data_IF_671698181053
#
_entry.id   IF_671698181053
#
_cell.length_a   1.000
_cell.length_b   1.000
_cell.length_c   1.000
_cell.angle_alpha   90.00
_cell.angle_beta   90.00
_cell.angle_gamma   90.00
#
_symmetry.space_group_name_H-M   'P 1'
#
loop_
_entity.id
_entity.type
_entity.pdbx_description
1 polymer ?
#
# COMPACT_ATOMS: atom_id res chain seq x y z
N UNK A 1 -0.90 29.71 -45.63
CA UNK A 1 -1.46 28.98 -45.20
C UNK A 1 -0.77 27.36 -44.63
N UNK A 2 -0.37 27.07 -44.21
CA UNK A 2 -0.04 25.71 -43.36
C UNK A 2 1.06 24.76 -43.48
N UNK A 3 2.68 24.36 -42.67
CA UNK A 3 2.65 23.64 -41.93
C UNK A 3 4.07 22.90 -42.83
N UNK A 4 5.36 22.03 -42.28
CA UNK A 4 5.13 21.39 -41.36
C UNK A 4 6.98 21.02 -41.07
N UNK A 5 7.54 21.19 -39.72
CA UNK A 5 8.58 20.54 -39.84
C UNK A 5 8.75 19.11 -39.43
N UNK A 6 10.11 18.14 -39.92
CA UNK A 6 10.62 17.31 -39.05
C UNK A 6 12.28 16.96 -39.13
N UNK A 7 12.53 16.94 -38.69
CA UNK A 7 13.85 16.18 -38.32
C UNK A 7 13.89 14.66 -38.45
N UNK A 8 15.15 14.16 -39.04
CA UNK A 8 15.65 12.29 -38.83
C UNK A 8 16.79 12.93 -39.04
N UNK A 9 17.61 12.01 -38.45
CA UNK A 9 19.17 11.58 -38.65
C UNK A 9 19.98 10.45 -37.31
N UNK A 10 20.01 9.27 -38.03
CA UNK A 10 20.37 8.22 -37.15
C UNK A 10 21.45 7.67 -37.86
N UNK A 11 23.04 6.99 -37.44
CA UNK A 11 23.75 5.78 -37.69
C UNK A 11 24.76 5.88 -36.95
N UNK A 12 25.27 5.00 -36.00
CA UNK A 12 25.99 3.44 -36.60
C UNK A 12 27.39 3.85 -36.64
N UNK A 13 28.17 3.50 -35.64
CA UNK A 13 29.48 1.92 -36.29
C UNK A 13 30.31 1.33 -35.03
N UNK A 14 30.45 0.67 -35.21
CA UNK A 14 31.19 -0.57 -33.94
C UNK A 14 32.50 -0.57 -33.99
N UNK A 15 33.01 -1.81 -32.93
CA UNK A 15 33.74 -2.94 -32.88
C UNK A 15 35.65 -2.31 -32.90
N UNK A 16 36.25 -3.05 -31.89
CA UNK A 16 37.76 -3.54 -31.95
C UNK A 16 38.16 -4.47 -30.58
N UNK A 17 38.60 -5.50 -30.59
CA UNK A 17 39.42 -6.21 -29.82
C UNK A 17 40.83 -6.25 -29.85
N UNK A 18 41.29 -6.14 -29.19
CA UNK A 18 42.70 -6.67 -29.04
C UNK A 18 43.42 -6.57 -27.49
N UNK A 19 43.84 -8.23 -27.64
CA UNK A 19 44.59 -8.51 -26.20
C UNK A 19 46.00 -8.32 -25.94
N UNK A 20 46.70 -7.85 -25.05
CA UNK A 20 48.06 -7.63 -24.79
C UNK A 20 48.56 -8.19 -22.98
N UNK A 21 49.27 -9.28 -22.57
CA UNK A 21 49.58 -9.54 -21.39
C UNK A 21 50.99 -8.54 -21.04
N UNK A 22 50.88 -8.47 -20.10
CA UNK A 22 52.11 -7.14 -19.13
C UNK A 22 52.44 -7.33 -18.06
N UNK A 23 52.98 -8.15 -17.55
CA UNK A 23 54.04 -8.57 -16.35
C UNK A 23 53.57 -7.56 -14.72
N UNK A 24 53.60 -7.85 -14.02
CA UNK A 24 53.41 -6.84 -12.37
C UNK A 24 54.93 -6.61 -12.14
N UNK A 25 55.34 -4.98 -11.63
CA UNK A 25 56.12 -5.25 -10.48
C UNK A 25 55.78 -5.18 -9.13
N UNK A 26 56.69 -6.10 -8.07
CA UNK A 26 55.90 -5.70 -6.71
C UNK A 26 56.67 -5.04 -5.97
N UNK A 27 55.59 -4.60 -5.25
CA UNK A 27 55.37 -3.55 -4.21
C UNK A 27 56.75 -4.18 -2.99
N UNK A 28 57.88 -3.15 -2.89
CA UNK A 28 58.13 -3.52 -1.38
C UNK A 28 57.76 -3.04 -0.61
N UNK A 29 58.06 -4.29 0.67
CA UNK A 29 57.67 -4.05 2.12
C UNK A 29 58.43 -3.13 2.86
N UNK A 30 58.15 -2.22 3.50
CA UNK A 30 58.84 -1.28 4.46
C UNK A 30 58.10 -1.59 5.65
N UNK A 31 59.17 -2.23 6.63
CA UNK A 31 58.49 -2.28 8.36
C UNK A 31 59.23 -0.76 8.87
N UNK A 32 58.32 -0.28 9.53
CA UNK A 32 58.16 0.85 10.09
C UNK A 32 57.19 1.11 11.70
N UNK A 33 58.40 1.10 12.58
CA UNK A 33 57.89 1.13 14.15
C UNK A 33 56.57 1.67 14.48
N UNK A 34 55.66 0.27 15.32
CA UNK A 34 54.54 0.64 15.95
C UNK A 34 55.36 2.08 16.88
N UNK A 35 54.17 3.09 17.09
CA UNK A 35 54.09 3.92 18.37
C UNK A 35 52.42 3.31 18.94
N UNK A 36 52.65 2.75 20.01
CA UNK A 36 51.11 2.43 20.61
C UNK A 36 50.52 3.83 21.22
N UNK A 37 49.70 4.66 20.47
CA UNK A 37 48.69 4.87 20.83
C UNK A 37 47.25 4.00 21.07
N UNK A 38 47.27 3.86 22.67
CA UNK A 38 46.29 3.08 23.09
C UNK A 38 45.41 4.17 22.71
N UNK A 39 44.29 4.63 21.90
CA UNK A 39 43.48 5.06 22.20
C UNK A 39 42.18 3.86 22.47
N UNK A 40 42.55 4.23 23.54
CA UNK A 40 40.56 3.91 24.46
C UNK A 40 39.16 4.05 23.31
N UNK A 41 39.09 2.73 22.93
CA UNK A 41 37.72 2.63 21.80
C UNK A 41 36.82 3.01 22.72
N UNK A 42 36.50 4.04 23.22
CA UNK A 42 35.18 4.38 23.74
C UNK A 42 33.94 4.12 22.73
N UNK A 43 33.48 2.75 23.45
CA UNK A 43 32.40 2.28 22.76
C UNK A 43 31.21 3.21 22.40
N UNK A 44 31.21 3.35 20.68
CA UNK A 44 30.29 4.39 20.16
C UNK A 44 28.60 3.73 20.30
N UNK A 45 27.49 4.66 20.96
CA UNK A 45 26.43 4.55 20.31
C UNK A 45 25.58 3.67 20.51
N UNK A 46 25.60 3.54 21.63
CA UNK A 46 23.96 2.26 22.44
C UNK A 46 23.03 3.42 22.97
N UNK A 47 21.93 2.88 22.28
CA UNK A 47 21.05 3.70 22.59
C UNK A 47 20.90 3.86 24.34
N UNK A 48 20.32 4.74 24.72
CA UNK A 48 20.14 5.22 26.11
C UNK A 48 18.86 6.39 26.12
N UNK A 49 17.99 5.71 26.73
CA UNK A 49 16.71 6.35 26.64
C UNK A 49 15.60 5.69 27.65
N UNK A 50 14.10 6.69 28.12
CA UNK A 50 13.78 6.21 29.11
C UNK A 50 13.07 4.49 28.74
N UNK A 51 13.45 4.03 27.94
CA UNK A 51 13.37 2.18 27.25
C UNK A 51 14.66 1.38 27.12
N UNK A 52 15.71 1.94 27.13
CA UNK A 52 17.10 1.76 26.95
C UNK A 52 17.96 1.92 27.71
N UNK A 53 18.69 0.98 28.28
CA UNK A 53 20.12 1.50 29.06
C UNK A 53 21.30 0.59 28.03
N UNK A 54 22.09 1.65 27.80
CA UNK A 54 23.16 0.32 27.01
C UNK A 54 23.02 0.09 25.86
N UNK A 55 22.01 0.19 25.00
CA UNK A 55 21.55 -0.26 23.79
C UNK A 55 20.54 -1.38 24.30
N UNK A 56 20.08 -1.93 25.77
CA UNK A 56 19.31 -2.67 26.13
C UNK A 56 17.97 -2.59 26.68
N UNK A 57 16.62 -3.19 26.35
CA UNK A 57 15.65 -2.90 26.49
C UNK A 57 15.49 -2.43 28.01
N UNK A 58 15.44 -1.21 28.68
CA UNK A 58 14.91 -1.26 30.40
C UNK A 58 13.57 -2.16 30.62
N UNK A 59 13.26 -3.62 31.79
CA UNK A 59 12.14 -3.99 31.89
C UNK A 59 11.86 -3.02 33.44
N UNK A 60 11.11 -2.33 33.44
CA UNK A 60 10.52 -1.48 34.42
C UNK A 60 9.41 -2.69 35.20
N UNK A 61 10.57 -1.91 36.64
CA UNK A 61 9.41 -2.24 38.12
C UNK A 61 8.73 -1.00 38.03
N UNK A 62 7.37 -1.61 38.95
CA UNK A 62 6.32 -0.70 39.04
C UNK A 62 7.18 1.03 39.35
N UNK A 63 6.29 1.90 38.60
CA UNK A 63 6.38 3.59 39.17
C UNK A 63 7.20 4.35 37.50
N UNK A 64 7.79 3.19 36.68
CA UNK A 64 8.19 4.15 35.33
C UNK A 64 7.14 3.62 34.65
N UNK A 65 7.13 3.81 33.08
CA UNK A 65 6.43 3.75 32.20
C UNK A 65 6.06 2.48 32.37
N UNK A 66 5.02 1.39 32.54
CA UNK A 66 4.95 0.09 32.97
C UNK A 66 4.77 -0.63 31.44
N UNK A 67 5.61 -1.48 30.37
CA UNK A 67 5.61 -2.67 29.16
C UNK A 67 3.83 -2.69 30.01
N UNK A 68 3.19 -3.11 28.99
CA UNK A 68 1.70 -3.22 29.01
C UNK A 68 1.61 -4.80 28.11
N UNK A 69 2.07 -6.07 28.39
CA UNK A 69 1.31 -7.21 28.10
C UNK A 69 -0.09 -6.93 27.73
N UNK A 70 -0.50 -7.50 27.16
CA UNK A 70 -1.88 -8.51 26.74
C UNK A 70 -2.41 -9.27 28.18
N UNK A 71 -2.86 -7.95 29.02
CA UNK A 71 -3.20 -8.37 30.77
C UNK A 71 -4.77 -9.06 30.47
N UNK A 72 -5.13 -10.55 30.35
CA UNK A 72 -5.98 -11.40 30.81
C UNK A 72 -7.08 -11.69 29.91
N UNK A 73 -7.03 -10.81 28.58
CA UNK A 73 -8.13 -10.62 27.33
C UNK A 73 -7.75 -10.86 26.07
N UNK A 74 -7.97 -12.38 25.93
CA UNK A 74 -7.94 -12.77 24.83
C UNK A 74 -7.93 -12.45 23.30
N UNK A 75 -8.48 -11.33 23.35
CA UNK A 75 -8.47 -10.40 21.85
C UNK A 75 -7.86 -8.97 22.33
N UNK A 76 -7.26 -8.27 23.25
CA UNK A 76 -6.40 -7.69 23.34
C UNK A 76 -5.77 -6.92 22.29
N UNK A 77 -5.55 -6.25 22.14
CA UNK A 77 -4.78 -5.04 20.54
C UNK A 77 -5.34 -5.71 19.39
N UNK A 78 -6.09 -6.31 19.38
CA UNK A 78 -6.91 -6.74 18.28
C UNK A 78 -8.12 -6.29 17.60
N UNK A 79 -8.50 -6.28 16.48
CA UNK A 79 -9.97 -5.97 15.91
C UNK A 79 -11.48 -6.85 16.46
N UNK A 80 -11.83 -6.35 17.23
CA UNK A 80 -13.30 -6.96 17.98
C UNK A 80 -14.57 -6.39 16.59
N UNK A 81 -15.19 -6.58 16.37
CA UNK A 81 -16.61 -6.01 15.61
C UNK A 81 -15.84 -4.93 14.76
N UNK A 82 -14.51 -5.10 14.32
CA UNK A 82 -14.70 -3.81 13.06
C UNK A 82 -13.32 -2.45 13.68
N UNK A 83 -13.59 -2.82 15.47
CA UNK A 83 -12.92 -1.63 16.27
C UNK A 83 -11.72 -2.59 16.80
N UNK A 84 -10.29 -1.66 16.63
CA UNK A 84 -9.54 -1.78 17.64
C UNK A 84 -9.93 -2.15 19.36
N UNK A 85 -9.42 -3.03 20.11
CA UNK A 85 -9.15 -2.98 21.47
C UNK A 85 -8.39 -2.89 22.30
N UNK A 86 -8.60 -2.13 23.08
CA UNK A 86 -7.13 -2.22 24.51
C UNK A 86 -6.63 -3.75 24.99
N UNK A 87 -5.56 -3.50 26.10
CA UNK A 87 -6.10 -4.62 27.10
C UNK A 87 -6.51 -4.74 28.18
N UNK A 88 -7.38 -4.05 27.86
CA UNK A 88 -8.68 -4.10 28.75
C UNK A 88 -10.04 -4.52 27.73
N UNK A 89 -9.91 -4.84 26.82
CA UNK A 89 -10.91 -5.24 25.80
C UNK A 89 -11.92 -4.16 25.45
N UNK A 90 -11.41 -2.69 26.06
CA UNK A 90 -12.52 -2.12 25.69
C UNK A 90 -12.03 -0.91 23.78
N UNK A 91 -12.51 -0.60 23.37
CA UNK A 91 -12.30 0.19 21.95
C UNK A 91 -10.89 1.27 22.09
N UNK A 92 -9.90 1.10 21.41
CA UNK A 92 -9.30 2.13 20.96
C UNK A 92 -10.10 3.03 20.00
N UNK A 93 -10.28 5.16 21.02
CA UNK A 93 -11.28 5.62 19.85
C UNK A 93 -9.89 6.25 19.15
N UNK A 94 -10.86 6.30 17.61
CA UNK A 94 -9.91 6.88 16.75
C UNK A 94 -9.02 5.43 16.26
N UNK A 95 -8.75 4.89 16.32
CA UNK A 95 -7.92 3.75 15.34
C UNK A 95 -8.58 3.23 14.52
N UNK A 96 -7.31 3.51 13.42
CA UNK A 96 -8.07 3.49 11.77
C UNK A 96 -7.08 2.18 11.48
N UNK A 97 -5.65 1.54 12.06
CA UNK A 97 -4.91 0.90 11.28
C UNK A 97 -3.92 0.56 12.81
N UNK A 98 -3.49 -0.85 12.75
CA UNK A 98 -2.98 -1.23 13.56
C UNK A 98 -1.39 -1.56 12.95
N UNK A 99 -0.10 -1.33 13.96
CA UNK A 99 0.85 -1.49 13.04
C UNK A 99 2.06 -1.79 14.36
N UNK A 100 3.42 -1.74 13.79
CA UNK A 100 4.58 -2.52 14.39
C UNK A 100 5.59 -1.56 14.00
N UNK A 101 6.23 -1.27 15.12
CA UNK A 101 7.60 -0.67 14.84
C UNK A 101 9.12 -1.36 14.71
N UNK A 102 9.88 -1.31 14.36
CA UNK A 102 10.46 -3.07 14.07
C UNK A 102 12.40 -2.24 13.78
N UNK A 103 13.42 -2.91 14.52
CA UNK A 103 14.79 -2.93 14.00
C UNK A 103 15.53 -3.83 13.93
N UNK A 104 16.87 -3.86 14.86
CA UNK A 104 17.63 -4.65 14.69
C UNK A 104 16.96 -5.77 16.02
N UNK A 105 16.53 -5.11 17.03
CA UNK A 105 16.08 -5.89 17.90
C UNK A 105 15.40 -6.99 17.77
N UNK A 106 14.31 -7.21 16.76
CA UNK A 106 13.57 -8.14 16.32
C UNK A 106 14.10 -9.47 15.46
N UNK A 107 15.35 -9.18 14.81
CA UNK A 107 16.18 -9.92 14.30
C UNK A 107 15.41 -10.54 12.84
N UNK A 108 15.13 -12.06 12.84
CA UNK A 108 14.61 -12.76 11.51
C UNK A 108 13.11 -12.33 11.51
N UNK A 109 12.52 -11.76 11.03
CA UNK A 109 10.98 -11.42 10.91
C UNK A 109 10.69 -12.36 9.74
N UNK A 110 9.53 -13.49 9.78
CA UNK A 110 8.99 -13.84 9.00
C UNK A 110 7.57 -12.62 8.46
N UNK A 111 7.96 -12.26 7.75
CA UNK A 111 7.06 -11.13 6.98
C UNK A 111 5.93 -11.52 6.89
N UNK A 112 5.68 -12.73 6.01
CA UNK A 112 4.81 -13.60 5.25
C UNK A 112 3.07 -13.26 6.34
N UNK A 113 3.83 -14.65 7.80
CA UNK A 113 2.91 -14.52 9.08
C UNK A 113 2.66 -12.99 9.56
N UNK A 114 3.42 -12.10 9.70
CA UNK A 114 2.85 -10.57 10.17
C UNK A 114 2.40 -9.89 8.78
N UNK A 115 2.11 -10.02 7.79
CA UNK A 115 1.14 -9.42 6.75
C UNK A 115 -0.36 -10.04 7.01
N UNK A 116 -0.17 -11.72 7.51
CA UNK A 116 -1.20 -12.16 7.93
C UNK A 116 -1.95 -12.01 8.93
N UNK A 117 -0.87 -11.90 9.87
CA UNK A 117 -1.97 -11.53 11.51
C UNK A 117 -2.74 -10.37 11.51
N UNK A 118 -2.86 -9.15 10.84
CA UNK A 118 -3.55 -8.53 10.68
C UNK A 118 -2.60 -6.60 10.81
N UNK A 119 -1.29 -6.73 10.78
CA UNK A 119 -0.74 -5.95 10.80
C UNK A 119 -0.65 -4.72 9.62
N UNK A 120 -1.39 -3.58 9.69
CA UNK A 120 -1.71 -2.50 8.50
C UNK A 120 -0.73 -1.64 8.18
N UNK A 121 0.66 -1.53 8.86
CA UNK A 121 1.24 -0.94 8.54
C UNK A 121 3.14 -1.51 9.30
N UNK A 122 4.05 -0.83 8.73
CA UNK A 122 5.21 -1.23 9.79
C UNK A 122 5.79 0.73 10.02
N UNK A 123 6.90 0.90 11.03
CA UNK A 123 7.73 2.12 10.62
C UNK A 123 8.69 1.11 10.93
N UNK A 124 10.11 1.83 10.33
CA UNK A 124 11.33 0.89 10.37
C UNK A 124 12.34 1.50 11.03
N UNK A 125 12.88 0.87 11.76
CA UNK A 125 14.37 1.98 11.85
C UNK A 125 15.14 1.63 10.74
N UNK A 126 15.49 2.62 10.47
CA UNK A 126 16.71 2.84 8.65
C UNK A 126 17.89 2.60 9.57
N UNK A 127 18.28 3.89 10.96
CA UNK A 127 19.87 3.66 11.15
C UNK A 127 19.65 4.68 12.93
N UNK A 128 20.51 5.14 13.54
CA UNK A 128 20.72 5.60 14.29
C UNK A 128 21.54 6.34 14.20
N UNK A 129 21.82 7.89 14.74
CA UNK A 129 23.02 9.31 15.01
C UNK A 129 23.34 9.36 13.43
N UNK A 130 24.10 10.07 13.18
CA UNK A 130 24.72 10.64 12.30
C UNK A 130 25.22 9.34 11.08
N UNK A 131 25.46 10.63 9.51
CA UNK A 131 25.63 9.46 8.47
C UNK A 131 26.77 8.88 8.68
N UNK A 132 26.92 7.90 8.72
CA UNK A 132 27.62 6.71 8.80
C UNK A 132 27.05 5.52 7.94
N UNK A 133 27.96 4.01 7.51
CA UNK A 133 27.15 3.27 7.38
C UNK A 133 26.92 1.98 8.14
N UNK A 134 27.97 2.28 9.44
CA UNK A 134 27.91 1.35 10.61
C UNK A 134 26.90 1.68 11.55
N UNK A 135 26.32 2.77 11.45
CA UNK A 135 25.16 3.45 12.07
C UNK A 135 23.89 3.24 11.67
N UNK A 136 24.04 2.16 10.27
CA UNK A 136 22.59 1.50 9.60
C UNK A 136 22.10 1.06 10.65
N UNK A 137 20.75 0.35 10.69
CA UNK A 137 19.85 -0.82 11.35
C UNK A 137 20.39 -2.07 10.45
N UNK A 138 20.75 -3.10 11.28
CA UNK A 138 21.75 -3.94 10.28
C UNK A 138 20.36 -5.05 9.89
N UNK A 139 18.94 -4.39 10.12
CA UNK A 139 18.11 -4.77 9.72
C UNK A 139 17.02 -4.28 8.62
N UNK A 140 17.81 -2.98 8.55
CA UNK A 140 17.18 -2.21 7.50
C UNK A 140 16.66 -2.74 5.98
N UNK A 141 17.99 -3.25 5.10
CA UNK A 141 17.90 -3.73 4.02
C UNK A 141 17.00 -4.53 3.48
N UNK A 142 16.70 -5.85 4.69
CA UNK A 142 16.40 -6.83 4.73
C UNK A 142 15.00 -6.59 5.06
N UNK A 143 14.47 -6.21 6.21
CA UNK A 143 12.91 -5.41 6.24
C UNK A 143 12.34 -4.03 5.43
N UNK A 144 12.86 -3.68 4.90
CA UNK A 144 12.53 -2.70 4.02
C UNK A 144 12.50 -3.47 2.49
N UNK A 145 13.26 -4.18 1.83
CA UNK A 145 12.89 -5.33 0.93
C UNK A 145 12.07 -6.37 0.85
N UNK A 146 11.44 -6.62 1.73
CA UNK A 146 10.18 -7.62 2.04
C UNK A 146 9.22 -6.79 2.33
N UNK A 147 9.02 -5.43 2.81
CA UNK A 147 7.73 -5.05 3.25
C UNK A 147 7.30 -4.40 1.54
N UNK A 148 8.35 -4.42 0.78
CA UNK A 148 7.90 -3.88 -0.85
C UNK A 148 7.50 -4.93 -1.52
N UNK A 149 8.68 -5.87 -1.12
CA UNK A 149 7.71 -7.31 -2.46
C UNK A 149 6.80 -7.69 -1.68
N UNK A 150 5.93 -7.69 -0.62
CA UNK A 150 4.66 -8.23 0.05
C UNK A 150 3.73 -6.70 -0.28
N UNK A 151 4.26 -5.95 -0.67
CA UNK A 151 3.56 -4.91 -0.23
C UNK A 151 2.80 -4.47 1.27
N UNK A 152 3.60 -3.86 1.85
CA UNK A 152 3.30 -4.01 3.12
C UNK A 152 3.60 -2.26 3.33
N UNK A 153 2.40 -1.65 3.66
CA UNK A 153 2.47 -0.39 3.97
C UNK A 153 4.00 0.34 5.11
N UNK A 154 4.86 0.89 4.89
CA UNK A 154 5.53 1.09 5.90
C UNK A 154 6.51 2.70 5.77
N UNK A 155 6.95 3.04 7.04
CA UNK A 155 7.99 4.14 6.87
C UNK A 155 9.00 3.90 7.48
N UNK A 156 9.93 5.13 8.23
CA UNK A 156 11.03 4.96 8.41
C UNK A 156 10.90 6.12 9.88
N UNK A 157 11.79 5.41 10.83
CA UNK A 157 12.43 6.51 11.88
C UNK A 157 13.91 6.10 12.05
N UNK A 158 14.66 7.28 12.62
CA UNK A 158 16.05 7.58 12.69
C UNK A 158 16.23 7.90 14.80
N UNK A 159 16.99 6.87 15.40
CA UNK A 159 17.40 7.47 16.48
C UNK A 159 18.48 8.40 16.79
N UNK A 160 17.98 10.01 17.32
CA UNK A 160 18.68 10.76 17.26
C UNK A 160 19.87 10.53 18.57
N UNK A 161 20.78 10.82 18.07
CA UNK A 161 22.02 11.45 18.94
C UNK A 161 22.72 12.55 18.49
N UNK A 162 22.15 13.37 18.07
CA UNK A 162 22.23 15.42 17.61
C UNK A 162 21.75 16.00 18.69
N UNK A 163 23.19 16.61 19.04
CA UNK A 163 22.89 17.74 19.93
C UNK A 163 23.71 19.01 19.51
N UNK A 164 23.76 19.17 18.49
CA UNK A 164 24.30 20.22 17.47
C UNK A 164 23.13 20.30 16.47
N UNK A 165 23.08 21.04 15.22
CA UNK A 165 22.66 21.45 13.98
C UNK A 165 23.07 20.89 13.02
N UNK A 166 24.41 20.80 12.64
CA UNK A 166 25.42 20.17 12.31
C UNK A 166 24.98 18.21 12.23
N UNK A 167 25.09 17.90 13.20
CA UNK A 167 24.85 16.50 13.61
C UNK A 167 23.37 16.28 12.63
N UNK A 168 22.51 17.07 13.52
CA UNK A 168 21.03 17.07 12.88
C UNK A 168 20.97 16.93 11.19
N UNK A 169 21.30 17.66 10.24
CA UNK A 169 21.93 17.49 9.23
C UNK A 169 22.45 16.36 9.12
N UNK A 170 23.23 15.57 9.41
CA UNK A 170 24.21 14.46 9.10
C UNK A 170 23.17 13.16 9.27
N UNK A 171 22.17 13.39 10.52
CA UNK A 171 20.88 12.55 10.61
C UNK A 171 19.77 12.65 9.45
N UNK A 172 19.64 13.44 9.21
CA UNK A 172 18.79 13.89 7.70
C UNK A 172 19.85 13.13 6.54
N UNK A 173 20.63 13.24 6.59
CA UNK A 173 21.14 12.82 5.23
C UNK A 173 21.85 11.38 5.29
N UNK A 174 22.12 10.95 6.75
CA UNK A 174 21.60 9.18 6.55
C UNK A 174 20.22 9.03 6.60
N UNK A 175 19.48 9.05 6.84
CA UNK A 175 17.96 8.70 6.24
C UNK A 175 17.82 9.06 4.78
N UNK A 176 17.76 10.26 3.98
CA UNK A 176 18.25 10.25 2.39
C UNK A 176 18.77 9.45 1.87
N UNK A 177 20.29 9.02 2.48
CA UNK A 177 20.61 8.04 1.58
C UNK A 177 20.18 6.63 1.69
N UNK A 178 19.81 6.10 2.66
CA UNK A 178 18.75 5.23 3.12
C UNK A 178 17.51 4.50 2.04
N UNK A 179 16.66 5.89 2.17
CA UNK A 179 15.71 5.84 1.41
C UNK A 179 15.38 6.32 0.25
N UNK A 180 16.79 6.64 -0.34
CA UNK A 180 16.55 7.21 -2.01
C UNK A 180 16.21 6.03 -2.73
N UNK A 181 15.03 6.20 -3.53
CA UNK A 181 14.50 5.58 -4.76
C UNK A 181 13.30 4.59 -4.39
N UNK A 182 13.09 5.21 -2.79
CA UNK A 182 11.88 4.71 -2.04
C UNK A 182 10.99 5.08 -1.68
N UNK A 183 9.74 4.19 -1.76
CA UNK A 183 8.28 4.73 -1.85
C UNK A 183 7.30 4.50 -0.34
N UNK A 184 8.09 5.32 0.43
CA UNK A 184 7.79 5.50 1.28
C UNK A 184 5.85 5.48 1.57
N UNK A 185 5.28 4.16 1.98
CA UNK A 185 4.08 5.19 2.40
C UNK A 185 3.94 5.84 4.09
N UNK A 186 4.53 5.11 5.13
CA UNK A 186 4.60 5.87 6.83
C UNK A 186 5.43 7.54 6.46
N UNK A 187 5.38 8.44 7.23
CA UNK A 187 5.99 9.56 7.89
C UNK A 187 7.66 9.12 7.68
N UNK A 188 8.81 9.70 7.64
CA UNK A 188 9.62 9.79 8.12
C UNK A 188 10.01 10.20 9.70
N UNK A 189 10.06 9.71 10.61
CA UNK A 189 10.13 10.01 11.96
C UNK A 189 11.38 10.17 12.72
N UNK A 190 11.48 11.20 13.35
CA UNK A 190 12.85 12.28 14.04
C UNK A 190 12.45 11.49 15.69
N UNK A 191 13.54 10.79 15.91
CA UNK A 191 13.18 9.92 17.29
C UNK A 191 13.69 10.57 18.47
N UNK A 192 13.39 11.23 18.82
CA UNK A 192 13.86 12.37 20.03
C UNK A 192 13.39 11.29 21.61
N UNK A 193 14.55 10.73 21.95
CA UNK A 193 14.36 10.09 23.27
C UNK A 193 15.79 9.63 24.04
N UNK A 194 16.69 10.36 23.27
CA UNK A 194 18.31 10.10 24.09
C UNK A 194 18.39 10.71 25.29
N UNK A 195 19.23 10.31 26.17
CA UNK A 195 19.25 11.08 27.46
C UNK A 195 20.11 12.13 27.52
N UNK A 196 20.83 12.48 26.52
CA UNK A 196 21.63 13.80 26.32
C UNK A 196 21.32 14.54 25.77
N UNK A 197 20.08 14.25 24.68
CA UNK A 197 19.60 15.03 24.07
C UNK A 197 18.18 15.92 25.05
N UNK A 198 18.25 15.02 26.12
CA UNK A 198 17.26 15.79 27.29
C UNK A 198 17.59 16.39 27.89
N UNK A 199 18.76 16.25 28.35
CA UNK A 199 19.83 17.94 28.67
C UNK A 199 20.08 19.10 28.31
N UNK A 200 19.79 19.27 26.85
CA UNK A 200 19.56 20.41 26.03
C UNK A 200 18.73 21.43 26.52
N UNK A 201 18.59 22.92 26.25
CA UNK A 201 17.22 23.35 26.55
C UNK A 201 16.32 22.98 25.41
N UNK A 202 14.95 23.45 25.74
CA UNK A 202 13.69 22.89 25.05
C UNK A 202 13.68 23.58 23.19
N UNK A 203 14.44 24.89 23.64
CA UNK A 203 15.15 25.61 21.96
C UNK A 203 16.04 25.14 21.45
N UNK A 204 16.98 24.34 21.94
CA UNK A 204 18.00 24.05 21.22
C UNK A 204 17.61 22.78 20.44
N UNK A 205 16.94 21.64 21.25
CA UNK A 205 16.08 20.29 20.60
C UNK A 205 14.96 20.68 19.57
N UNK A 206 14.62 22.23 19.85
CA UNK A 206 13.28 22.37 18.69
C UNK A 206 14.62 22.99 17.69
N UNK A 207 15.76 23.89 17.75
CA UNK A 207 17.11 23.93 16.39
C UNK A 207 17.06 22.86 15.73
N UNK A 208 17.63 22.00 16.68
CA UNK A 208 17.86 20.74 16.20
C UNK A 208 16.94 19.37 15.13
N UNK A 209 16.03 19.57 15.86
CA UNK A 209 14.50 19.02 14.92
C UNK A 209 14.17 20.07 13.88
N UNK A 210 14.07 21.02 14.04
CA UNK A 210 14.24 22.03 12.49
C UNK A 210 15.16 21.59 11.68
N UNK A 211 16.30 21.85 11.75
CA UNK A 211 17.14 21.36 11.20
C UNK A 211 17.61 19.91 10.30
N UNK A 212 17.21 18.94 11.21
CA UNK A 212 16.85 17.53 10.20
C UNK A 212 15.63 17.56 9.78
N UNK A 213 14.43 18.59 10.28
CA UNK A 213 13.28 18.70 8.84
C UNK A 213 13.62 19.54 7.68
N UNK A 214 14.19 20.59 7.88
CA UNK A 214 14.22 21.47 6.97
C UNK A 214 15.27 20.56 6.11
N UNK A 215 16.34 20.22 6.37
CA UNK A 215 17.63 19.09 5.40
C UNK A 215 16.45 18.21 4.68
N UNK A 216 15.51 17.29 4.97
CA UNK A 216 14.71 16.66 4.53
C UNK A 216 13.68 17.13 3.52
N UNK A 217 12.95 18.01 3.85
CA UNK A 217 12.74 19.34 2.98
C UNK A 217 13.33 19.67 2.05
N UNK A 218 14.53 19.91 1.97
CA UNK A 218 15.13 20.36 1.07
C UNK A 218 15.63 19.33 -0.20
N UNK A 219 15.22 17.92 0.37
CA UNK A 219 15.64 16.69 -0.49
C UNK A 219 14.20 16.42 -1.27
N UNK A 220 13.26 17.30 -0.87
CA UNK A 220 11.93 16.77 -1.50
C UNK A 220 10.79 15.96 -0.30
N UNK A 221 11.56 15.32 0.94
CA UNK A 221 10.98 14.85 1.80
C UNK A 221 10.15 15.65 2.83
N UNK A 222 8.97 15.97 2.47
CA UNK A 222 8.08 16.97 3.06
C UNK A 222 7.20 15.67 4.13
N UNK A 223 6.67 14.98 4.15
CA UNK A 223 6.28 13.81 5.33
C UNK A 223 7.38 13.16 6.09
N UNK A 224 7.22 14.36 7.04
CA UNK A 224 8.15 14.15 8.00
C UNK A 224 7.25 14.67 9.70
N UNK A 225 7.72 13.36 10.78
CA UNK A 225 6.79 13.81 11.95
C UNK A 225 7.58 13.54 13.05
N UNK A 226 7.52 13.36 14.29
CA UNK A 226 8.10 13.59 15.55
C UNK A 226 7.99 12.43 16.32
N UNK A 227 9.11 11.30 16.94
CA UNK A 227 8.40 10.37 18.01
C UNK A 227 8.81 10.66 19.13
N UNK A 228 8.17 10.94 20.16
CA UNK A 228 9.01 10.86 21.81
C UNK A 228 7.69 10.25 22.46
N UNK A 229 8.21 9.90 23.86
CA UNK A 229 7.05 9.68 24.82
C UNK A 229 6.10 10.71 25.46
N UNK A 230 5.49 10.39 26.03
CA UNK A 230 3.80 11.59 26.89
C UNK A 230 4.76 12.60 27.70
N UNK A 231 5.83 11.93 28.21
CA UNK A 231 6.58 13.20 28.85
C UNK A 231 7.35 14.44 28.04
N UNK A 232 8.36 13.29 27.00
CA UNK A 232 8.76 14.60 26.38
C UNK A 232 7.93 15.46 25.68
N UNK A 233 6.60 15.43 25.11
CA UNK A 233 5.40 15.77 24.25
C UNK A 233 5.41 17.60 25.47
N UNK A 234 4.92 16.46 26.93
CA UNK A 234 4.28 17.63 27.66
C UNK A 234 5.66 18.54 28.36
N UNK A 235 6.86 18.35 28.20
CA UNK A 235 7.72 19.14 29.09
C UNK A 235 9.26 19.32 28.13
N UNK A 236 9.65 18.59 27.12
CA UNK A 236 10.61 18.93 26.56
C UNK A 236 10.41 19.64 25.08
N UNK A 237 9.19 19.20 24.24
CA UNK A 237 9.25 19.40 23.01
C UNK A 237 7.59 20.28 22.76
N UNK A 238 7.97 21.53 23.61
CA UNK A 238 7.08 22.69 24.05
C UNK A 238 7.27 23.78 22.68
N UNK A 239 8.05 23.72 22.38
CA UNK A 239 8.24 24.92 21.40
C UNK A 239 7.26 24.53 20.07
N UNK A 240 7.09 26.08 19.97
CA UNK A 240 5.72 25.96 18.89
C UNK A 240 6.00 25.69 17.71
N UNK A 241 7.53 25.44 17.43
CA UNK A 241 7.92 24.60 16.51
C UNK A 241 7.20 22.99 15.96
N UNK A 242 7.44 22.31 16.99
CA UNK A 242 6.12 21.00 17.27
C UNK A 242 4.99 21.22 16.90
N UNK A 243 4.50 22.07 16.68
CA UNK A 243 2.80 22.20 16.01
C UNK A 243 2.90 21.64 14.42
N UNK A 244 4.08 21.86 14.34
CA UNK A 244 3.87 21.81 12.51
C UNK A 244 4.03 20.07 12.61
N UNK A 245 4.48 19.32 13.11
CA UNK A 245 4.94 17.78 13.10
C UNK A 245 3.84 17.07 13.48
N UNK A 246 3.21 15.88 12.70
CA UNK A 246 2.69 14.75 13.34
C UNK A 246 2.80 14.14 14.28
N UNK A 247 3.16 14.21 15.22
CA UNK A 247 3.19 13.45 16.82
C UNK A 247 2.87 11.34 16.25
N UNK A 248 3.95 10.59 16.61
CA UNK A 248 3.77 9.70 17.08
C UNK A 248 4.46 9.44 18.71
N UNK A 249 3.42 8.92 19.83
CA UNK A 249 3.48 9.29 21.22
C UNK A 249 3.83 8.05 21.87
N UNK A 250 4.62 7.67 22.30
CA UNK A 250 5.10 6.35 23.26
C UNK A 250 4.12 6.86 24.39
N UNK A 251 3.19 5.94 24.59
CA UNK A 251 2.10 6.04 26.21
C UNK A 251 1.98 4.30 26.36
N UNK A 252 2.90 4.11 27.31
CA UNK A 252 2.58 2.06 27.43
C UNK A 252 1.54 2.48 28.57
N UNK A 253 0.48 2.19 27.69
CA UNK A 253 -1.39 1.86 28.85
C UNK A 253 -2.50 1.86 28.15
N UNK A 254 -3.41 1.52 28.73
CA UNK A 254 -4.67 1.07 28.38
C UNK A 254 -5.59 2.14 27.63
N UNK A 255 -4.83 3.40 27.70
CA UNK A 255 -5.38 4.36 26.71
C UNK A 255 -4.26 5.57 26.84
N UNK A 256 -4.34 6.55 25.42
CA UNK A 256 -3.27 7.37 25.25
C UNK A 256 -4.22 8.63 26.16
N UNK A 257 -3.62 9.12 26.77
CA UNK A 257 -4.06 9.95 28.02
C UNK A 257 -3.45 11.67 27.52
N UNK A 258 -2.62 11.90 26.56
CA UNK A 258 -2.50 12.61 26.11
C UNK A 258 -2.90 13.54 25.50
N UNK A 259 -2.97 15.07 26.28
CA UNK A 259 -4.68 15.63 25.54
C UNK A 259 -3.62 16.31 24.08
N UNK A 260 -2.53 16.83 23.96
CA UNK A 260 -1.97 17.38 22.37
C UNK A 260 -2.82 16.91 21.19
N UNK A 261 -2.58 17.09 20.13
CA UNK A 261 -2.73 16.41 18.50
C UNK A 261 -1.59 15.16 18.52
N UNK A 262 -2.05 14.35 18.07
CA UNK A 262 -1.06 13.12 17.86
C UNK A 262 -1.75 12.37 16.59
N UNK A 263 -1.19 11.22 15.79
CA UNK A 263 -1.55 10.95 14.76
C UNK A 263 -1.37 9.51 14.76
N UNK A 264 -0.53 9.13 15.93
CA UNK A 264 -0.19 7.14 16.10
C UNK A 264 0.08 7.53 17.61
N UNK A 265 -0.13 6.36 18.56
CA UNK A 265 0.31 6.19 19.19
C UNK A 265 1.15 4.73 19.37
N UNK A 266 2.21 4.75 20.07
CA UNK A 266 2.77 3.41 20.39
C UNK A 266 2.15 2.92 21.88
N UNK A 267 1.59 2.05 22.14
CA UNK A 267 0.52 1.48 23.11
C UNK A 267 1.34 0.52 24.23
N UNK A 268 2.02 -0.17 23.78
CA UNK A 268 3.19 -1.15 24.10
C UNK A 268 4.41 -1.78 23.17
N UNK A 269 5.03 -2.32 23.91
CA UNK A 269 6.18 -2.85 23.60
C UNK A 269 6.49 -4.19 23.99
N UNK A 270 5.15 -4.53 24.33
CA UNK A 270 4.80 -5.97 24.93
C UNK A 270 3.68 -7.02 24.04
N UNK A 271 4.30 -6.21 22.53
CA UNK A 271 3.22 -6.87 21.39
C UNK A 271 3.31 -8.20 20.98
N UNK A 272 2.51 -9.04 20.91
CA UNK A 272 2.98 -10.79 20.18
C UNK A 272 2.36 -10.75 18.68
N UNK A 273 3.59 -10.79 17.40
CA UNK A 273 2.59 -10.83 16.40
C UNK A 273 2.98 -11.92 15.70
N UNK A 274 2.57 -12.78 15.55
CA UNK A 274 2.91 -13.70 14.81
C UNK A 274 4.02 -13.88 13.42
N UNK A 275 5.27 -14.46 13.47
CA UNK A 275 6.26 -14.31 13.07
C UNK A 275 7.18 -13.12 12.99
N UNK A 276 7.17 -12.65 14.63
CA UNK A 276 8.22 -12.59 15.16
C UNK A 276 8.40 -13.01 16.76
N UNK A 277 9.82 -13.15 17.05
CA UNK A 277 10.22 -14.00 17.76
C UNK A 277 10.61 -12.83 19.04
N UNK A 278 9.51 -13.47 20.28
CA UNK A 278 9.46 -12.23 21.17
C UNK A 278 8.66 -11.11 21.17
N UNK A 279 9.21 -10.03 22.16
CA UNK A 279 8.01 -8.81 21.70
C UNK A 279 8.30 -7.71 20.79
N UNK A 280 7.41 -6.84 20.63
CA UNK A 280 7.23 -6.19 19.83
C UNK A 280 6.40 -4.60 19.97
N UNK A 281 6.94 -4.08 19.55
CA UNK A 281 6.15 -2.60 19.74
C UNK A 281 4.63 -2.43 19.17
N UNK A 282 3.90 -1.59 19.64
CA UNK A 282 2.76 -2.25 19.19
C UNK A 282 1.85 -0.98 18.82
N UNK A 283 1.08 -0.19 17.47
CA UNK A 283 0.71 0.95 17.20
C UNK A 283 -0.29 1.07 16.88
N UNK A 284 -0.88 1.88 17.21
CA UNK A 284 -2.51 2.45 16.39
C UNK A 284 -2.49 3.76 16.25
N UNK A 285 -2.21 4.01 14.63
CA UNK A 285 -3.05 4.92 14.20
C UNK A 285 -4.45 5.84 14.33
N UNK A 286 -4.08 6.95 15.07
CA UNK A 286 -5.43 7.52 15.41
C UNK A 286 -6.64 8.47 14.73
N UNK A 287 -4.96 9.43 14.26
CA UNK A 287 -5.56 10.13 13.10
C UNK A 287 -4.77 9.84 11.99
N UNK A 288 -6.03 10.17 10.82
CA UNK A 288 -5.19 10.11 9.66
C UNK A 288 -4.12 11.07 9.30
N UNK A 289 -3.63 11.32 8.25
CA UNK A 289 -2.54 12.11 7.37
C UNK A 289 -3.65 12.75 6.62
N UNK A 290 -4.21 13.76 6.69
CA UNK A 290 -5.29 14.31 5.71
C UNK A 290 -4.60 14.04 4.30
N UNK A 291 -5.75 13.52 3.02
CA UNK A 291 -5.14 13.48 1.56
C UNK A 291 -5.85 15.18 1.28
N UNK A 292 -4.66 15.55 0.61
CA UNK A 292 -4.77 16.94 -0.40
C UNK A 292 -6.03 16.29 -1.36
N UNK A 293 -5.76 15.13 -1.75
CA UNK A 293 -6.18 14.98 -2.92
C UNK A 293 -7.11 13.14 -2.74
N UNK A 294 -7.98 12.28 -3.08
CA UNK A 294 -7.97 11.11 -3.29
C UNK A 294 -9.33 10.47 -4.59
N UNK A 295 -8.62 9.76 -5.10
CA UNK A 295 -8.93 8.87 -6.50
C UNK A 295 -9.00 7.78 -6.68
N UNK A 296 -9.74 7.52 -8.07
CA UNK A 296 -9.69 5.99 -7.93
C UNK A 296 -9.65 6.06 -9.54
N UNK A 297 -8.64 4.81 -9.68
CA UNK A 297 -8.15 4.44 -11.00
C UNK A 297 -9.27 4.48 -11.69
N UNK A 298 -10.36 3.84 -11.91
CA UNK A 298 -11.84 4.25 -12.20
C UNK A 298 -13.18 4.91 -11.97
N UNK A 299 -13.87 5.52 -12.65
CA UNK A 299 -15.35 5.71 -12.25
C UNK A 299 -16.26 4.83 -12.85
N UNK A 300 -16.15 4.13 -13.30
CA UNK A 300 -17.12 3.18 -13.83
C UNK A 300 -16.81 1.75 -14.25
N UNK A 301 -17.01 0.75 -14.58
CA UNK A 301 -16.46 -0.42 -14.48
C UNK A 301 -18.01 -1.37 -14.94
N UNK A 302 -17.73 -2.32 -16.42
CA UNK A 302 -18.86 -3.34 -16.15
C UNK A 302 -17.60 -4.49 -16.23
N UNK A 303 -18.25 -5.66 -15.68
CA UNK A 303 -17.72 -6.83 -15.27
C UNK A 303 -18.89 -7.85 -15.84
N UNK A 304 -18.17 -9.07 -15.62
CA UNK A 304 -18.59 -10.57 -16.20
C UNK A 304 -19.23 -10.80 -15.03
N UNK A 305 -20.08 -11.42 -14.88
CA UNK A 305 -20.64 -12.65 -13.49
C UNK A 305 -19.58 -13.69 -13.32
N UNK A 306 -18.68 -13.49 -12.29
CA UNK A 306 -17.61 -14.30 -11.89
C UNK A 306 -16.54 -13.75 -12.40
N UNK A 307 -16.58 -12.99 -13.11
CA UNK A 307 -15.08 -12.29 -12.61
C UNK A 307 -14.28 -11.36 -11.24
N UNK A 308 -13.31 -11.05 -11.54
CA UNK A 308 -12.83 -9.96 -10.20
C UNK A 308 -12.25 -8.81 -11.23
N UNK A 309 -12.20 -7.78 -10.09
CA UNK A 309 -11.14 -6.60 -10.84
C UNK A 309 -10.68 -5.95 -9.53
N UNK A 310 -8.92 -5.32 -9.48
CA UNK A 310 -8.61 -5.09 -8.53
C UNK A 310 -8.83 -3.27 -8.42
N UNK A 311 -9.81 -2.60 -7.74
CA UNK A 311 -9.99 -1.51 -7.87
C UNK A 311 -8.35 -0.53 -7.51
N UNK A 312 -7.89 0.20 -7.96
CA UNK A 312 -6.55 1.17 -7.37
C UNK A 312 -7.46 2.37 -7.04
N UNK A 313 -6.67 2.70 -5.80
CA UNK A 313 -6.90 4.30 -5.40
C UNK A 313 -5.32 5.06 -5.18
N UNK A 314 -5.50 6.26 -5.20
CA UNK A 314 -4.50 7.18 -5.24
C UNK A 314 -5.00 8.51 -4.28
N UNK A 315 -3.84 8.59 -3.10
CA UNK A 315 -3.87 9.98 -2.40
C UNK A 315 -3.07 11.14 -3.06
N UNK A 316 -3.29 12.46 -2.71
CA UNK A 316 -2.19 13.21 -2.91
C UNK A 316 -1.91 13.92 -1.44
N UNK A 317 -0.76 13.84 -0.63
CA UNK A 317 0.78 13.42 -1.02
C UNK A 317 0.14 11.95 -1.14
N UNK A 318 1.22 11.07 -1.87
CA UNK A 318 1.24 9.49 -2.11
C UNK A 318 1.51 9.11 -0.58
N UNK A 319 2.03 9.38 0.23
CA UNK A 319 2.01 9.34 1.53
C UNK A 319 0.84 10.01 2.78
N UNK A 320 0.05 9.95 2.34
CA UNK A 320 -0.98 10.24 3.22
C UNK A 320 -1.73 8.79 3.78
N UNK A 321 -1.13 8.82 4.92
CA UNK A 321 -1.97 7.45 5.82
C UNK A 321 -3.06 7.54 6.42
N UNK A 322 -3.48 6.48 6.28
CA UNK A 322 -3.64 5.42 5.59
C UNK A 322 -5.57 4.39 5.52
N UNK A 323 -5.06 3.53 4.78
CA UNK A 323 -6.30 2.39 4.44
C UNK A 323 -7.48 3.38 4.05
N UNK A 324 -7.88 2.90 3.01
CA UNK A 324 -9.14 3.13 1.91
C UNK A 324 -10.17 2.19 2.83
N UNK A 325 -11.34 2.47 3.87
CA UNK A 325 -12.26 1.90 3.76
C UNK A 325 -13.43 1.33 2.82
N UNK A 326 -13.05 0.30 2.31
CA UNK A 326 -14.59 0.06 1.01
C UNK A 326 -15.64 -0.27 1.94
N UNK A 327 -16.70 -0.15 1.24
CA UNK A 327 -18.23 -0.42 1.15
C UNK A 327 -18.52 -0.52 -0.45
N UNK A 328 -19.83 -1.30 -0.33
CA UNK A 328 -20.33 -1.37 -1.32
C UNK A 328 -21.94 -1.35 -0.99
N UNK A 329 -22.90 -0.58 -1.92
CA UNK A 329 -24.13 -0.24 -1.70
C UNK A 329 -24.90 -1.50 -1.84
N UNK A 330 -24.59 -2.69 -2.60
CA UNK A 330 -25.28 -3.52 -2.71
C UNK A 330 -24.00 -4.94 -2.91
N UNK A 331 -23.88 -5.57 -1.91
CA UNK A 331 -22.65 -6.87 -1.64
C UNK A 331 -23.42 -7.54 -2.66
N UNK A 332 -24.49 -8.12 -2.58
CA UNK A 332 -24.47 -9.23 -3.28
C UNK A 332 -25.28 -9.22 -4.55
N UNK A 333 -24.46 -7.80 -5.30
CA UNK A 333 -24.35 -7.81 -6.89
C UNK A 333 -23.13 -7.62 -7.14
N UNK A 334 -21.88 -7.11 -6.01
CA UNK A 334 -20.70 -6.86 -6.55
C UNK A 334 -20.03 -6.41 -4.65
N UNK A 335 -19.55 -7.35 -4.01
CA UNK A 335 -18.72 -7.35 -3.05
C UNK A 335 -17.15 -7.01 -3.63
N UNK A 336 -16.64 -5.84 -2.09
CA UNK A 336 -15.04 -5.73 -2.53
C UNK A 336 -14.53 -5.76 -1.16
N UNK A 337 -13.06 -6.25 -1.45
CA UNK A 337 -12.41 -6.60 -0.20
C UNK A 337 -11.55 -4.97 0.28
N UNK A 338 -10.61 -5.43 1.77
CA UNK A 338 -10.01 -4.13 2.10
C UNK A 338 -9.10 -4.29 1.28
N UNK A 339 -8.61 -5.39 0.73
CA UNK A 339 -7.46 -4.94 -0.69
C UNK A 339 -7.92 -4.24 -1.98
N UNK A 340 -9.21 -3.65 -2.03
CA UNK A 340 -9.74 -3.15 -3.46
C UNK A 340 -10.28 -4.32 -4.29
N UNK A 341 -9.88 -5.59 -4.24
CA UNK A 341 -10.76 -6.77 -5.07
C UNK A 341 -12.10 -6.30 -5.03
N UNK A 342 -12.47 -6.03 -6.09
CA UNK A 342 -14.37 -6.20 -6.39
C UNK A 342 -14.76 -7.98 -7.09
N UNK A 343 -15.56 -7.98 -6.68
CA UNK A 343 -15.78 -9.19 -6.97
C UNK A 343 -17.47 -9.50 -7.54
N UNK A 344 -17.82 -9.64 -8.82
CA UNK A 344 -18.97 -9.52 -9.59
C UNK A 344 -19.80 -10.76 -9.35
N UNK A 345 -20.64 -11.03 -8.46
CA UNK A 345 -21.44 -11.86 -8.04
C UNK A 345 -22.63 -12.12 -8.90
N UNK A 346 -23.94 -10.97 -8.86
CA UNK A 346 -25.53 -11.10 -9.63
C UNK A 346 -25.31 -9.87 -10.39
N UNK A 347 -26.26 -10.19 -11.87
CA UNK A 347 -26.27 -8.97 -12.69
C UNK A 347 -27.11 -8.11 -11.90
N UNK A 348 -26.55 -6.57 -12.25
CA UNK A 348 -27.35 -5.73 -11.76
C UNK A 348 -26.18 -5.11 -11.69
N UNK A 349 -26.16 -3.37 -10.86
CA UNK A 349 -25.93 -2.18 -10.32
C UNK A 349 -25.31 -2.08 -8.94
N UNK A 350 -24.37 -2.05 -8.66
CA UNK A 350 -23.54 -1.58 -7.30
C UNK A 350 -22.53 -0.28 -7.48
N UNK A 351 -22.63 0.16 -6.29
CA UNK A 351 -21.56 1.36 -5.91
C UNK A 351 -20.70 1.22 -4.89
N UNK A 352 -19.39 1.36 -5.39
CA UNK A 352 -18.20 0.82 -4.82
C UNK A 352 -17.48 2.57 -3.98
N UNK A 353 -17.97 2.42 -2.89
CA UNK A 353 -17.48 3.67 -2.04
C UNK A 353 -16.26 3.77 -1.44
N UNK A 354 -15.34 4.27 -1.82
CA UNK A 354 -13.72 4.13 -0.71
C UNK A 354 -13.94 5.78 -0.17
N UNK A 355 -13.76 5.39 1.08
CA UNK A 355 -13.64 6.05 2.59
C UNK A 355 -11.91 6.31 2.37
N UNK A 356 -10.98 7.62 2.19
CA UNK A 356 -9.68 7.57 3.13
C UNK A 356 -10.23 7.97 4.69
N UNK A 357 -8.29 8.18 5.27
CA UNK A 357 -8.71 8.06 6.46
C UNK A 357 -9.15 9.49 7.28
N UNK A 358 -8.97 10.62 6.43
CA UNK A 358 -9.62 11.71 6.45
C UNK A 358 -11.30 12.23 6.31
N UNK A 359 -11.68 11.13 5.78
CA UNK A 359 -13.30 10.93 5.90
C UNK A 359 -13.51 11.49 4.43
N UNK A 360 -12.69 11.55 2.75
CA UNK A 360 -12.54 11.60 1.82
C UNK A 360 -13.67 10.75 1.12
N UNK A 361 -14.56 10.70 0.48
CA UNK A 361 -15.44 9.63 -0.06
C UNK A 361 -15.17 9.72 -2.14
N UNK A 362 -14.33 8.70 -2.48
CA UNK A 362 -14.54 8.38 -3.85
C UNK A 362 -15.66 7.10 -3.99
N UNK A 363 -15.75 7.32 -5.61
CA UNK A 363 -17.20 6.11 -6.02
C UNK A 363 -16.87 5.65 -7.24
N UNK A 364 -17.22 4.29 -7.08
CA UNK A 364 -17.08 4.08 -8.59
C UNK A 364 -18.62 2.70 -8.79
N UNK A 365 -19.00 3.10 -10.37
CA UNK A 365 -20.01 2.75 -10.63
C UNK A 365 -19.59 1.05 -10.97
N UNK A 366 -20.15 0.10 -10.48
CA UNK A 366 -19.63 -1.11 -10.93
C UNK A 366 -21.15 -1.69 -11.85
N UNK A 367 -21.21 -2.26 -13.27
CA UNK A 367 -22.43 -3.04 -13.85
C UNK A 367 -21.75 -4.76 -13.78
N UNK A 368 -22.74 -5.51 -13.32
CA UNK A 368 -22.46 -7.09 -13.37
C UNK A 368 -23.31 -6.93 -14.78
N UNK A 369 -22.45 -7.59 -15.73
CA UNK A 369 -23.44 -8.65 -16.81
C UNK A 369 -23.17 -9.60 -16.78
N UNK A 370 -24.49 -10.33 -17.81
CA UNK A 370 -24.50 -11.34 -17.65
C UNK A 370 -22.76 -12.16 -18.54
N UNK A 371 -22.72 -13.40 -18.13
CA UNK A 371 -21.17 -13.94 -19.17
C UNK A 371 -22.20 -14.49 -20.75
N UNK A 372 -20.73 -14.10 -21.49
CA UNK A 372 -20.76 -13.86 -22.93
C UNK A 372 -21.66 -15.40 -23.42
N UNK A 373 -22.11 -14.52 -24.56
CA UNK A 373 -22.85 -16.31 -25.66
C UNK A 373 -21.44 -16.71 -26.69
N UNK A 374 -21.87 -18.13 -26.73
CA UNK A 374 -20.55 -18.58 -27.37
C UNK A 374 -21.92 -19.05 -28.78
N UNK A 375 -21.84 -18.94 -29.96
CA UNK A 375 -22.12 -19.42 -31.07
C UNK A 375 -21.80 -21.17 -30.90
N UNK A 376 -22.20 -22.10 -31.03
CA UNK A 376 -21.51 -23.69 -31.18
C UNK A 376 -21.66 -23.81 -32.07
N UNK A 377 -22.77 -23.60 -33.05
CA UNK A 377 -22.60 -24.51 -34.28
C UNK A 377 -23.62 -23.59 -35.62
N UNK A 378 -23.52 -23.44 -36.61
CA UNK A 378 -24.07 -22.56 -37.57
C UNK A 378 -24.28 -24.49 -38.50
N UNK A 379 -25.42 -24.25 -38.71
CA UNK A 379 -25.98 -25.21 -40.63
C UNK A 379 -26.96 -24.81 -40.86
N UNK A 380 -26.91 -25.09 -42.46
CA UNK A 380 -28.37 -24.89 -43.21
C UNK A 380 -29.35 -25.52 -42.79
N UNK A 381 -30.27 -24.93 -42.86
CA UNK A 381 -31.68 -25.80 -42.43
C UNK A 381 -32.96 -25.60 -43.86
N UNK A 382 -33.08 -26.53 -44.52
CA UNK A 382 -34.08 -26.37 -45.84
C UNK A 382 -33.45 -26.19 -46.79
N UNK A 383 -34.11 -25.23 -48.05
CA UNK A 383 -33.66 -24.60 -49.30
C UNK A 383 -32.95 -23.46 -49.07
N UNK A 384 -33.64 -22.20 -48.23
CA UNK A 384 -33.91 -20.84 -47.39
C UNK A 384 -32.90 -20.79 -46.21
N UNK A 385 -32.69 -21.45 -45.41
CA UNK A 385 -32.51 -21.34 -44.15
C UNK A 385 -31.35 -21.56 -43.38
N UNK A 386 -30.75 -20.92 -42.57
CA UNK A 386 -29.49 -21.34 -41.26
C UNK A 386 -29.82 -21.55 -40.19
N UNK A 387 -29.40 -22.38 -39.66
CA UNK A 387 -29.51 -22.34 -37.89
C UNK A 387 -28.67 -22.00 -37.15
N UNK A 388 -28.95 -21.17 -36.72
CA UNK A 388 -27.73 -20.62 -35.11
C UNK A 388 -28.42 -21.59 -33.69
N UNK A 389 -27.31 -21.89 -33.49
CA UNK A 389 -26.78 -22.87 -32.09
C UNK A 389 -26.18 -21.90 -31.19
N UNK A 390 -25.97 -21.70 -30.37
CA UNK A 390 -25.72 -21.01 -29.56
C UNK A 390 -25.71 -21.98 -27.82
N UNK A 391 -24.73 -21.72 -26.85
CA UNK A 391 -24.49 -22.02 -25.26
C UNK A 391 -25.44 -21.52 -24.72
N UNK A 392 -25.84 -22.19 -23.45
CA UNK A 392 -27.26 -21.32 -23.11
C UNK A 392 -26.48 -20.81 -21.33
N UNK A 393 -27.06 -19.77 -21.53
CA UNK A 393 -26.27 -18.82 -20.40
C UNK A 393 -27.01 -18.80 -19.15
N UNK A 394 -26.99 -19.07 -17.67
CA UNK A 394 -27.63 -19.36 -16.22
C UNK A 394 -28.24 -17.52 -16.17
N UNK A 395 -28.93 -18.04 -15.48
CA UNK A 395 -29.73 -16.32 -14.79
C UNK A 395 -29.73 -15.33 -15.84
N UNK A 396 -29.92 -15.20 -17.68
CA UNK A 396 -30.75 -14.32 -18.49
C UNK A 396 -32.10 -14.77 -18.49
N UNK A 397 -32.76 -13.85 -18.68
CA UNK A 397 -34.30 -13.13 -19.62
C UNK A 397 -34.57 -13.69 -20.63
N UNK A 398 -33.64 -13.30 -21.59
CA UNK A 398 -33.53 -13.67 -23.31
C UNK A 398 -32.63 -13.37 -24.02
N UNK A 399 -31.89 -14.25 -25.14
CA UNK A 399 -31.23 -14.32 -26.11
C UNK A 399 -31.87 -13.22 -27.75
N UNK A 400 -30.78 -12.22 -28.22
CA UNK A 400 -31.35 -11.87 -29.29
C UNK A 400 -29.78 -11.93 -30.24
N UNK A 401 -30.55 -12.66 -31.43
CA UNK A 401 -29.87 -12.90 -32.40
C UNK A 401 -29.70 -11.73 -33.30
N UNK A 402 -28.90 -11.43 -33.82
CA UNK A 402 -27.84 -10.45 -35.03
C UNK A 402 -27.40 -10.88 -36.37
N UNK A 403 -28.31 -10.51 -37.50
CA UNK A 403 -27.29 -10.70 -38.32
C UNK A 403 -27.03 -9.74 -39.58
N UNK A 404 -25.98 -9.74 -40.48
CA UNK A 404 -25.13 -9.14 -41.15
C UNK A 404 -24.66 -10.09 -42.84
N UNK A 405 -25.19 -9.16 -43.73
CA UNK A 405 -24.55 -9.74 -45.15
C UNK A 405 -23.15 -9.15 -45.06
N UNK A 406 -22.64 -8.18 -43.70
CA UNK A 406 -21.31 -7.56 -43.89
C UNK A 406 -20.54 -8.15 -42.89
N UNK A 407 -19.08 -8.65 -42.85
CA UNK A 407 -18.24 -9.24 -41.28
C UNK A 407 -18.33 -7.92 -40.67
N UNK A 408 -18.08 -6.83 -40.44
CA UNK A 408 -17.96 -6.14 -39.34
C UNK A 408 -18.93 -5.31 -38.96
N UNK A 409 -19.78 -4.64 -40.44
CA UNK A 409 -20.86 -3.85 -40.22
C UNK A 409 -22.01 -4.00 -40.00
N UNK A 410 -23.63 -3.31 -40.03
CA UNK A 410 -24.69 -3.60 -40.80
C UNK A 410 -25.83 -4.63 -39.92
N UNK A 411 -25.11 -5.26 -38.69
CA UNK A 411 -25.87 -5.80 -37.98
C UNK A 411 -27.30 -5.66 -37.78
N UNK A 412 -27.90 -6.15 -38.25
CA UNK A 412 -29.62 -6.33 -37.40
C UNK A 412 -30.30 -6.95 -36.69
N UNK A 413 -30.57 -7.01 -35.43
CA UNK A 413 -31.75 -7.88 -34.63
C UNK A 413 -32.60 -8.41 -35.72
N UNK A 414 -32.42 -9.93 -35.65
CA UNK A 414 -33.06 -10.57 -36.17
C UNK A 414 -34.08 -11.31 -35.11
N UNK A 415 -33.76 -11.47 -34.22
CA UNK A 415 -34.90 -11.91 -33.26
C UNK A 415 -34.57 -11.93 -32.12
N UNK A 416 -35.37 -12.08 -31.15
CA UNK A 416 -35.26 -12.37 -29.43
C UNK A 416 -36.00 -13.21 -29.05
N UNK A 417 -35.57 -14.30 -28.50
CA UNK A 417 -35.99 -15.17 -28.02
C UNK A 417 -35.76 -15.74 -26.44
N UNK A 418 -36.74 -16.32 -25.81
CA UNK A 418 -36.81 -16.76 -24.58
C UNK A 418 -35.98 -17.52 -24.26
N UNK A 419 -35.24 -17.87 -23.03
CA UNK A 419 -34.34 -18.43 -22.23
C UNK A 419 -34.32 -19.66 -22.58
N UNK A 420 -35.02 -20.27 -22.25
CA UNK A 420 -35.44 -21.86 -22.82
C UNK A 420 -35.20 -22.19 -24.27
N UNK A 421 -35.12 -21.51 -25.42
CA UNK A 421 -34.47 -21.81 -26.60
C UNK A 421 -33.07 -21.70 -26.62
N UNK A 422 -31.97 -22.38 -27.36
CA UNK A 422 -30.26 -22.59 -27.47
C UNK A 422 -30.37 -22.38 -28.68
N UNK A 423 -31.66 -22.21 -29.98
CA UNK A 423 -31.19 -22.88 -30.87
C UNK A 423 -32.51 -21.37 -32.12
N UNK A 424 -31.97 -20.68 -32.97
CA UNK A 424 -33.09 -20.24 -34.02
C UNK A 424 -32.82 -20.45 -35.39
N UNK A 425 -34.00 -20.26 -36.12
CA UNK A 425 -33.33 -20.25 -37.94
C UNK A 425 -33.71 -19.47 -38.26
N UNK A 426 -32.89 -18.81 -38.82
CA UNK A 426 -33.04 -17.81 -40.37
C UNK A 426 -33.77 -18.18 -41.80
N UNK A 427 -34.37 -18.20 -42.05
CA UNK A 427 -35.39 -18.02 -43.04
C UNK A 427 -35.28 -17.17 -44.27
N UNK A 428 -35.69 -17.79 -45.70
CA UNK A 428 -35.77 -16.87 -46.76
C UNK A 428 -34.20 -15.86 -46.88
N UNK A 429 -33.35 -16.37 -47.01
CA UNK A 429 -32.20 -16.48 -47.22
C UNK A 429 -31.67 -16.98 -48.74
N UNK A 430 -30.90 -15.86 -49.20
CA UNK A 430 -30.39 -16.28 -50.63
C UNK A 430 -29.62 -17.20 -50.55
N UNK A 431 -29.57 -18.24 -51.83
CA UNK A 431 -28.80 -19.29 -52.00
C UNK A 431 -27.37 -18.62 -52.35
N UNK A 432 -25.91 -19.10 -52.15
CA UNK A 432 -24.53 -18.78 -52.34
C UNK A 432 -24.33 -17.48 -51.79
N UNK A 433 -24.96 -17.25 -51.28
CA UNK A 433 -24.85 -15.65 -50.02
C UNK A 433 -24.50 -16.10 -48.66
N UNK A 434 -23.16 -15.37 -47.97
CA UNK A 434 -22.04 -15.31 -47.29
C UNK A 434 -23.26 -14.73 -45.85
N UNK A 435 -23.76 -15.24 -44.53
CA UNK A 435 -24.43 -14.47 -43.78
C UNK A 435 -23.84 -14.54 -42.24
N UNK A 436 -23.36 -13.29 -41.63
CA UNK A 436 -22.84 -13.27 -40.46
C UNK A 436 -23.42 -13.13 -39.13
N UNK A 437 -23.57 -13.55 -37.93
CA UNK A 437 -24.40 -14.35 -36.84
C UNK A 437 -23.68 -13.75 -35.76
N UNK A 438 -24.01 -13.09 -34.56
CA UNK A 438 -23.56 -12.79 -33.52
C UNK A 438 -24.92 -12.61 -32.66
N UNK A 439 -24.36 -13.26 -31.62
CA UNK A 439 -25.59 -13.75 -30.43
C UNK A 439 -25.35 -12.47 -28.41
N UNK A 440 -26.02 -11.98 -27.91
CA UNK A 440 -25.87 -11.73 -27.27
C UNK A 440 -27.31 -12.24 -25.72
N UNK A 441 -26.80 -12.21 -24.72
CA UNK A 441 -28.24 -12.26 -23.74
C UNK A 441 -28.31 -11.06 -23.18
N UNK A 442 -29.49 -10.85 -22.42
CA UNK A 442 -29.70 -9.76 -21.24
C UNK A 442 -30.57 -10.46 -20.40
N UNK A 443 -30.30 -9.79 -18.75
CA UNK A 443 -31.61 -10.19 -18.06
C UNK A 443 -31.89 -8.51 -17.38
N UNK A 444 -33.17 -8.82 -17.06
CA UNK A 444 -33.91 -8.22 -16.92
C UNK A 444 -33.97 -7.93 -14.99
N UNK A 445 -33.54 -6.39 -14.62
CA UNK A 445 -33.04 -6.23 -13.21
C UNK A 445 -34.11 -4.92 -13.09
N UNK A 446 -35.34 -4.74 -12.20
CA UNK A 446 -35.87 -3.66 -11.95
C UNK A 446 -36.26 -2.61 -13.45
N UNK A 447 -37.08 -3.86 -14.24
CA UNK A 447 -37.17 -3.20 -15.39
C UNK A 447 -36.16 -2.66 -16.56
N UNK A 448 -34.73 -2.56 -16.28
CA UNK A 448 -33.85 -2.41 -16.92
C UNK A 448 -33.16 -3.29 -17.54
N UNK A 449 -33.20 -3.71 -19.15
CA UNK A 449 -32.14 -4.69 -19.19
C UNK A 449 -30.39 -4.49 -19.77
N UNK A 450 -29.64 -5.18 -18.82
CA UNK A 450 -28.51 -5.57 -19.02
C UNK A 450 -27.91 -6.75 -19.52
N UNK A 451 -27.23 -5.77 -20.84
CA UNK A 451 -26.70 -6.68 -21.63
C UNK A 451 -25.58 -7.39 -21.81
N UNK A 452 -25.19 -8.49 -21.75
CA UNK A 452 -23.60 -9.48 -22.31
C UNK A 452 -23.28 -8.54 -23.50
N UNK A 453 -21.87 -8.74 -23.32
CA UNK A 453 -21.29 -8.59 -24.72
C UNK A 453 -21.82 -9.41 -25.93
N UNK A 454 -21.45 -9.05 -26.87
CA UNK A 454 -22.21 -10.17 -27.97
C UNK A 454 -20.67 -11.30 -28.15
N UNK A 455 -21.29 -12.46 -28.33
CA UNK A 455 -20.56 -13.57 -28.97
C UNK A 455 -19.61 -12.96 -29.91
N UNK A 456 -18.39 -14.02 -30.12
CA UNK A 456 -17.80 -13.60 -31.28
C UNK A 456 -18.83 -14.10 -32.92
N UNK A 457 -18.36 -13.18 -33.75
CA UNK A 457 -19.09 -13.25 -34.82
C UNK A 457 -18.64 -14.96 -35.55
N UNK A 458 -19.96 -15.60 -36.27
CA UNK A 458 -20.04 -16.60 -36.89
C UNK A 458 -20.25 -16.57 -38.28
N UNK A 459 -20.20 -16.78 -39.35
CA UNK A 459 -20.52 -16.86 -40.94
C UNK A 459 -20.67 -17.97 -41.34
N UNK A 460 -21.80 -18.41 -42.40
CA UNK A 460 -22.32 -19.16 -43.04
C UNK A 460 -22.70 -18.69 -44.76
N UNK A 461 -22.25 -19.56 -45.27
CA UNK A 461 -22.95 -19.51 -47.10
C UNK A 461 -23.87 -20.44 -47.13
N UNK A 462 -24.59 -19.48 -47.44
CA UNK A 462 -26.41 -20.10 -47.53
C UNK A 462 -26.60 -20.86 -49.13
#
# INVERSE_FOLDING_TARGET
>A
MANLKIKVCNRFFAVFMAVGMGLAPAAQTVYGSQQNVQQEKKESGKEDSWRYKDGKPIYSTEGQMASRSARGYSNAWNKVNGMFVNDLGSPIPGAWAKGIDVSHHQKKIDWEKVKASGIDFVILRCGYGMNQPEQDDDQWLRNVSECERLNIPYGVYLYSYADTVEKAKSEADHVIRLIQDRKLSYPIYYDLEENDIYKLSNSKVAQIAGAFADRLKANGYTNVGIYANKEWFEKKLTDKLFQKYPRWIAQYNSVCSYSGSYIMWQSTDKGNVPGINGYVDLNFLIKSIPAKSFKLSKKSLSLKRGSSYTLKSYTEPKNAFPTVRWSSSNSSVASISSAGKVTAKKVGTAVITGTSGSGKKVSCKITVIPKSNKIKKLKKSGSKGIKITWSKVSGVTKYQIYMSKKKSSGYKRIATVSVKKSSYTKGKLTKKKRYYFKVRSYQTVRKKKIYSQFSSVKSLKR
#
